data_IF_671816208137
#
_entry.id   IF_671816208137
#
_cell.length_a   1.000
_cell.length_b   1.000
_cell.length_c   1.000
_cell.angle_alpha   90.00
_cell.angle_beta   90.00
_cell.angle_gamma   90.00
#
_symmetry.space_group_name_H-M   'P 1'
#
loop_
_entity.id
_entity.type
_entity.pdbx_description
1 polymer ?
#
# COMPACT_ATOMS: atom_id res chain seq x y z
N UNK A 1 -52.75 15.77 -10.06
CA UNK A 1 -53.54 14.26 -11.15
C UNK A 1 -52.53 13.17 -10.42
N UNK A 2 -52.64 12.18 -9.35
CA UNK A 2 -51.81 11.40 -9.35
C UNK A 2 -52.14 10.02 -9.69
N UNK A 3 -51.09 9.52 -10.05
CA UNK A 3 -51.30 8.22 -10.64
C UNK A 3 -50.70 6.87 -10.05
N UNK A 4 -51.11 6.42 -9.30
CA UNK A 4 -51.00 5.21 -8.80
C UNK A 4 -50.66 3.68 -9.51
N UNK A 5 -49.69 3.10 -9.66
CA UNK A 5 -49.32 2.33 -10.14
C UNK A 5 -49.66 1.27 -9.58
N UNK A 6 -50.44 0.31 -9.02
CA UNK A 6 -50.49 -1.18 -8.19
C UNK A 6 -49.52 -2.73 -9.32
N UNK A 7 -48.77 -2.95 -8.53
CA UNK A 7 -48.21 -3.60 -9.13
C UNK A 7 -48.57 -5.19 -8.42
N UNK A 8 -49.55 -5.78 -8.93
CA UNK A 8 -50.30 -6.92 -9.15
C UNK A 8 -49.05 -8.27 -8.30
N UNK A 9 -49.24 -8.90 -7.24
CA UNK A 9 -48.56 -10.20 -7.16
C UNK A 9 -49.89 -11.10 -7.10
N UNK A 10 -48.65 -12.00 -8.31
CA UNK A 10 -49.38 -13.20 -8.82
C UNK A 10 -48.47 -14.67 -7.95
N UNK A 11 -49.84 -15.33 -7.04
CA UNK A 11 -49.32 -16.37 -6.01
C UNK A 11 -49.57 -17.56 -7.04
N UNK A 12 -48.79 -18.08 -7.76
CA UNK A 12 -48.75 -20.10 -8.64
C UNK A 12 -48.59 -20.82 -7.84
N UNK A 13 -49.70 -21.39 -6.79
CA UNK A 13 -49.20 -22.73 -5.97
C UNK A 13 -49.29 -23.67 -7.44
N UNK A 14 -48.37 -24.17 -7.00
CA UNK A 14 -47.89 -25.93 -7.74
C UNK A 14 -47.42 -26.75 -6.81
N UNK A 15 -49.17 -27.18 -6.35
CA UNK A 15 -49.04 -28.93 -5.81
C UNK A 15 -48.07 -30.03 -6.43
N UNK A 16 -47.89 -30.61 -5.27
CA UNK A 16 -47.08 -31.99 -4.90
C UNK A 16 -47.39 -33.22 -6.07
N UNK A 17 -46.01 -33.61 -6.25
CA UNK A 17 -45.78 -35.00 -6.94
C UNK A 17 -44.74 -35.31 -5.89
N UNK A 18 -44.54 -36.27 -5.29
CA UNK A 18 -43.56 -36.77 -4.49
C UNK A 18 -42.77 -38.34 -4.88
N UNK A 19 -41.48 -37.75 -4.76
CA UNK A 19 -40.37 -38.87 -4.67
C UNK A 19 -39.42 -38.57 -3.49
N UNK A 20 -38.99 -39.49 -3.39
CA UNK A 20 -38.18 -39.86 -1.93
C UNK A 20 -36.62 -39.47 -2.90
N UNK A 21 -36.38 -38.87 -2.31
CA UNK A 21 -34.63 -38.66 -2.92
C UNK A 21 -33.58 -38.53 -1.28
N UNK A 22 -32.73 -39.04 -1.52
CA UNK A 22 -32.15 -38.81 -0.28
C UNK A 22 -31.15 -37.69 -0.23
N UNK A 23 -31.24 -37.51 0.88
CA UNK A 23 -30.56 -36.26 1.68
C UNK A 23 -29.25 -36.44 1.62
N UNK A 24 -28.28 -35.92 0.32
CA UNK A 24 -26.89 -35.48 0.54
C UNK A 24 -26.47 -34.33 1.12
N UNK A 25 -26.06 -34.36 2.25
CA UNK A 25 -25.83 -33.55 2.90
C UNK A 25 -25.16 -32.65 2.27
N UNK A 26 -25.00 -31.25 1.29
CA UNK A 26 -24.49 -30.81 0.48
C UNK A 26 -24.02 -29.49 2.07
N UNK A 27 -22.69 -29.61 2.12
CA UNK A 27 -22.51 -28.71 3.53
C UNK A 27 -22.01 -27.47 2.45
N UNK A 28 -23.26 -26.44 2.71
CA UNK A 28 -22.80 -25.03 2.35
C UNK A 28 -21.43 -24.53 3.25
N UNK A 29 -20.44 -24.44 2.49
CA UNK A 29 -19.04 -23.55 2.70
C UNK A 29 -19.53 -22.36 2.65
N UNK A 30 -19.86 -21.77 3.75
CA UNK A 30 -20.66 -20.25 4.32
C UNK A 30 -19.13 -19.72 3.73
N UNK A 31 -18.46 -18.97 2.54
CA UNK A 31 -17.56 -18.27 2.25
C UNK A 31 -17.28 -17.29 3.47
N UNK A 32 -16.74 -17.17 4.52
CA UNK A 32 -16.81 -16.29 5.57
C UNK A 32 -15.94 -14.96 4.54
N UNK A 33 -17.04 -14.04 4.02
CA UNK A 33 -16.63 -12.85 3.02
C UNK A 33 -15.54 -12.29 3.94
N UNK A 34 -14.30 -12.77 4.23
CA UNK A 34 -13.67 -11.87 4.55
C UNK A 34 -13.54 -10.08 4.26
N UNK A 35 -14.20 -9.35 5.67
CA UNK A 35 -14.26 -7.65 5.18
C UNK A 35 -12.63 -6.95 4.61
N UNK A 36 -12.96 -6.58 3.95
CA UNK A 36 -11.25 -5.73 3.55
C UNK A 36 -11.05 -4.98 4.34
N UNK A 37 -9.47 -4.81 4.49
CA UNK A 37 -8.54 -4.66 5.84
C UNK A 37 -8.12 -3.36 5.61
N UNK A 38 -7.93 -2.02 6.18
CA UNK A 38 -7.42 -1.02 5.67
C UNK A 38 -6.79 -1.04 6.86
N UNK A 39 -5.32 -1.04 6.00
CA UNK A 39 -3.82 -0.32 6.95
C UNK A 39 -3.80 1.02 6.95
N UNK A 40 -3.34 1.41 8.48
CA UNK A 40 -2.85 2.81 8.54
C UNK A 40 -1.53 3.04 8.24
N UNK A 41 -1.32 4.60 8.05
CA UNK A 41 0.14 4.60 7.94
C UNK A 41 1.27 3.98 8.86
N UNK A 42 1.25 4.08 9.59
CA UNK A 42 1.72 3.37 11.10
C UNK A 42 2.49 2.05 10.38
N UNK A 43 1.22 1.34 10.21
CA UNK A 43 1.24 -0.22 10.05
C UNK A 43 1.79 -0.48 8.28
N UNK A 44 2.10 0.52 7.60
CA UNK A 44 2.40 0.29 6.14
C UNK A 44 3.70 0.90 6.35
N UNK A 45 4.28 1.80 7.20
CA UNK A 45 5.69 1.96 7.32
C UNK A 45 6.26 0.81 8.13
N UNK A 46 5.43 -0.20 8.80
CA UNK A 46 6.52 -1.16 9.55
C UNK A 46 5.98 -2.34 8.90
N UNK A 47 5.19 -2.22 7.64
CA UNK A 47 5.60 -3.26 6.60
C UNK A 47 7.00 -2.96 5.65
N UNK A 48 7.05 -1.54 5.46
CA UNK A 48 7.99 -1.45 4.31
C UNK A 48 9.30 -1.37 5.25
N UNK A 49 9.40 -1.00 6.68
CA UNK A 49 10.75 -1.28 7.29
C UNK A 49 10.80 -2.44 7.24
N UNK A 50 10.49 -3.51 8.16
CA UNK A 50 10.43 -5.00 7.85
C UNK A 50 10.79 -5.50 6.63
N UNK A 51 10.33 -5.31 5.55
CA UNK A 51 10.58 -5.31 4.20
C UNK A 51 11.91 -5.56 4.01
N UNK A 52 12.64 -4.39 4.01
CA UNK A 52 13.79 -3.72 4.03
C UNK A 52 14.44 -4.78 4.92
N UNK A 53 14.52 -4.78 6.33
CA UNK A 53 15.45 -5.52 7.09
C UNK A 53 15.53 -6.85 6.60
N UNK A 54 14.30 -7.68 6.19
CA UNK A 54 14.31 -9.16 5.89
C UNK A 54 15.20 -9.35 4.50
N UNK A 55 15.37 -8.31 3.79
CA UNK A 55 15.99 -8.25 2.53
C UNK A 55 17.64 -8.25 2.47
N UNK A 56 18.38 -8.17 3.92
CA UNK A 56 19.37 -8.31 3.77
C UNK A 56 20.30 -9.79 3.71
N UNK A 57 19.51 -10.81 3.34
CA UNK A 57 19.46 -12.22 2.59
C UNK A 57 18.97 -13.12 1.35
N UNK A 58 17.45 -12.77 0.84
CA UNK A 58 17.07 -13.62 -0.02
C UNK A 58 15.97 -12.83 -0.17
N UNK A 59 15.71 -12.53 -1.72
CA UNK A 59 14.09 -11.99 -2.03
C UNK A 59 13.44 -11.12 -1.21
N UNK A 60 13.60 -10.27 -1.43
CA UNK A 60 12.25 -8.90 -0.86
C UNK A 60 10.83 -9.05 -1.13
N UNK A 61 10.68 -9.68 -2.55
CA UNK A 61 9.21 -9.97 -3.21
C UNK A 61 8.72 -11.08 -2.77
N UNK A 62 9.55 -12.20 -1.95
CA UNK A 62 9.05 -13.21 -1.36
C UNK A 62 8.17 -13.01 0.03
N UNK A 63 9.04 -11.42 0.93
CA UNK A 63 8.72 -11.29 2.21
C UNK A 63 7.84 -10.40 2.00
N UNK A 64 7.73 -9.69 1.21
CA UNK A 64 6.41 -8.68 0.94
C UNK A 64 5.19 -9.59 1.00
N UNK A 65 4.94 -10.71 0.51
CA UNK A 65 3.95 -11.63 0.45
C UNK A 65 3.38 -12.00 1.32
N UNK A 66 4.55 -11.90 2.33
CA UNK A 66 4.87 -12.83 3.78
C UNK A 66 3.87 -11.80 4.83
N UNK A 67 4.30 -10.70 4.42
CA UNK A 67 3.83 -9.23 5.51
C UNK A 67 2.80 -8.74 5.35
N UNK A 68 2.50 -8.48 3.95
CA UNK A 68 0.99 -7.67 3.70
C UNK A 68 0.32 -8.46 3.41
N UNK A 69 -0.69 -8.47 4.11
CA UNK A 69 -2.44 -9.79 4.09
C UNK A 69 -2.78 -9.02 3.15
N UNK A 70 -3.17 -10.37 2.62
CA UNK A 70 -4.06 -10.19 1.30
C UNK A 70 -5.27 -9.63 0.98
N UNK A 71 -6.01 -9.55 2.83
CA UNK A 71 -7.07 -9.05 2.80
C UNK A 71 -7.03 -7.16 2.54
N UNK A 72 -5.60 -6.59 2.59
CA UNK A 72 -5.22 -5.05 2.82
C UNK A 72 -4.87 -4.60 1.50
N UNK A 73 -4.98 -5.55 0.49
CA UNK A 73 -4.81 -5.28 -0.85
C UNK A 73 -6.10 -5.63 -2.12
N UNK A 74 -6.57 -5.04 -3.27
CA UNK A 74 -7.12 -5.34 -4.34
C UNK A 74 -6.47 -5.83 -5.58
N UNK A 75 -5.22 -5.30 -5.46
CA UNK A 75 -4.77 -5.42 -6.60
C UNK A 75 -2.97 -6.10 -6.15
N UNK A 76 -2.39 -6.70 -6.99
CA UNK A 76 -1.51 -7.40 -6.75
C UNK A 76 -0.63 -7.43 -8.32
N UNK A 77 0.41 -6.33 -8.91
CA UNK A 77 1.28 -6.56 -9.77
C UNK A 77 2.43 -7.35 -9.70
N UNK A 78 3.51 -7.71 -10.34
CA UNK A 78 4.50 -8.29 -10.07
C UNK A 78 4.98 -7.98 -12.02
N UNK A 79 6.26 -7.35 -11.49
CA UNK A 79 7.58 -6.47 -13.07
C UNK A 79 8.63 -6.96 -12.91
N UNK A 80 9.06 -7.72 -14.04
CA UNK A 80 10.48 -8.36 -13.91
C UNK A 80 11.01 -7.86 -15.40
N UNK A 81 11.08 -6.61 -15.59
CA UNK A 81 11.82 -5.55 -16.36
C UNK A 81 13.18 -4.90 -16.18
N UNK A 82 14.09 -5.07 -16.15
CA UNK A 82 15.63 -4.44 -15.59
C UNK A 82 15.98 -4.57 -14.18
N UNK A 83 14.69 -5.19 -12.91
CA UNK A 83 14.77 -5.79 -12.08
C UNK A 83 13.74 -6.54 -11.42
N UNK A 84 13.34 -7.04 -10.29
CA UNK A 84 11.90 -7.15 -9.54
C UNK A 84 11.08 -6.35 -9.16
N UNK A 85 10.23 -5.89 -9.16
CA UNK A 85 8.97 -4.90 -8.76
C UNK A 85 8.14 -5.65 -8.91
N UNK A 86 7.54 -5.49 -7.18
CA UNK A 86 6.02 -5.67 -6.84
C UNK A 86 5.42 -4.70 -6.19
N UNK A 87 4.31 -4.37 -7.09
CA UNK A 87 3.09 -2.93 -6.68
C UNK A 87 2.00 -3.70 -6.04
N UNK A 88 1.59 -3.15 -5.36
CA UNK A 88 0.16 -3.37 -4.30
C UNK A 88 -0.70 -2.23 -3.98
N UNK A 89 -1.95 -2.28 -4.90
CA UNK A 89 -2.99 -1.53 -4.64
C UNK A 89 -3.78 -1.55 -3.02
N UNK A 90 -3.48 -0.76 -2.49
CA UNK A 90 -3.74 -1.00 -1.22
C UNK A 90 -5.18 -0.37 -0.68
N UNK A 91 -6.08 -1.58 -0.32
CA UNK A 91 -7.36 -0.92 0.19
C UNK A 91 -7.80 0.40 0.55
N UNK A 92 -6.51 1.36 1.18
CA UNK A 92 -6.43 2.66 1.22
C UNK A 92 -6.40 3.59 0.77
N UNK A 93 -6.56 3.20 -0.92
CA UNK A 93 -6.21 3.80 -2.14
C UNK A 93 -4.51 4.50 -2.41
N UNK A 94 -3.66 4.08 -1.61
CA UNK A 94 -2.53 4.13 -1.35
C UNK A 94 -1.80 2.48 -2.54
N UNK A 95 -0.56 3.03 -2.76
CA UNK A 95 0.06 1.91 -3.69
C UNK A 95 1.52 1.68 -2.95
N UNK A 96 1.37 0.38 -2.70
CA UNK A 96 3.00 0.09 -2.29
C UNK A 96 3.81 -0.67 -2.99
N UNK A 97 4.73 -0.52 -3.52
CA UNK A 97 6.11 -1.06 -4.36
C UNK A 97 7.41 -1.31 -3.00
N UNK A 98 7.66 -2.56 -3.99
CA UNK A 98 8.93 -3.39 -3.51
C UNK A 98 9.93 -3.70 -4.87
N UNK A 99 10.92 -3.22 -4.40
CA UNK A 99 11.60 -2.76 -5.63
C UNK A 99 13.22 -3.32 -5.07
N UNK A 100 13.40 -4.24 -6.30
CA UNK A 100 14.79 -4.92 -6.45
C UNK A 100 15.69 -4.15 -7.85
N UNK A 101 16.33 -2.98 -7.66
CA UNK A 101 17.13 -2.39 -8.91
C UNK A 101 18.59 -3.33 -8.70
N UNK A 102 18.92 -3.61 -10.05
CA UNK A 102 20.70 -4.06 -10.01
C UNK A 102 21.42 -2.77 -10.11
N UNK A 103 22.49 -2.53 -9.36
CA UNK A 103 23.70 -1.48 -9.49
C UNK A 103 24.95 -1.95 -10.06
N UNK A 104 25.25 -1.51 -10.76
CA UNK A 104 26.67 -2.39 -10.90
C UNK A 104 28.18 -2.24 -9.93
N UNK A 105 27.97 -1.31 -8.94
CA UNK A 105 28.68 -1.50 -8.36
C UNK A 105 28.33 -2.06 -6.52
N UNK A 106 26.73 -2.00 -6.44
CA UNK A 106 26.22 -2.17 -4.92
C UNK A 106 25.68 -3.94 -5.56
N UNK A 107 25.75 -4.58 -6.44
CA UNK A 107 24.86 -5.40 -6.43
C UNK A 107 23.29 -4.85 -6.66
N UNK A 108 22.31 -6.21 -5.89
CA UNK A 108 21.07 -5.63 -5.56
C UNK A 108 20.55 -4.41 -4.52
N UNK A 109 20.39 -3.50 -5.13
CA UNK A 109 19.71 -2.38 -3.94
C UNK A 109 18.07 -2.65 -4.03
N UNK A 110 17.61 -2.89 -2.84
CA UNK A 110 16.29 -3.06 -2.36
C UNK A 110 16.17 -1.46 -1.64
N UNK A 111 14.77 -1.37 -2.27
CA UNK A 111 13.94 0.51 -1.75
C UNK A 111 12.14 -0.19 -1.84
N UNK A 112 11.91 0.61 -1.02
CA UNK A 112 10.13 0.37 -1.41
C UNK A 112 9.48 1.78 -1.44
N UNK A 113 8.49 1.94 -2.16
CA UNK A 113 7.71 3.46 -2.29
C UNK A 113 6.56 3.61 -1.68
N UNK A 114 6.02 4.28 -1.09
CA UNK A 114 4.29 4.62 -1.02
C UNK A 114 4.23 5.85 -1.94
N UNK A 115 3.33 5.34 -2.75
CA UNK A 115 3.00 6.71 -3.37
C UNK A 115 0.49 6.78 -2.79
N UNK A 116 0.49 8.00 -2.69
CA UNK A 116 -0.53 8.39 -2.75
C UNK A 116 -1.10 9.77 -3.44
N UNK A 117 -2.11 9.81 -3.86
CA UNK A 117 -2.72 10.91 -4.65
C UNK A 117 -3.44 11.56 -4.17
N UNK A 118 -3.86 12.83 -3.93
CA UNK A 118 -4.89 13.61 -3.39
C UNK A 118 -4.94 14.79 -4.11
N UNK A 119 -5.65 15.46 -3.84
CA UNK A 119 -6.40 16.90 -4.42
C UNK A 119 -6.01 17.97 -3.34
N UNK A 120 -6.41 19.60 -3.79
CA UNK A 120 -6.15 20.68 -3.44
C UNK A 120 -7.16 20.41 -2.28
N UNK A 121 -8.18 19.67 -2.27
CA UNK A 121 -9.04 19.73 -1.14
C UNK A 121 -8.89 18.95 -0.06
N UNK A 122 -7.85 17.80 -0.30
CA UNK A 122 -7.72 17.02 0.67
C UNK A 122 -6.32 17.40 1.37
N UNK A 123 -6.26 18.39 2.11
CA UNK A 123 -5.52 19.25 2.71
C UNK A 123 -4.97 18.68 3.70
N UNK A 124 -5.98 18.23 4.59
CA UNK A 124 -6.11 17.73 6.16
C UNK A 124 -5.46 16.00 5.62
N UNK A 125 -6.12 15.22 4.76
CA UNK A 125 -5.02 14.17 4.32
C UNK A 125 -4.04 14.28 3.89
N UNK A 126 -3.67 14.95 3.24
CA UNK A 126 -2.36 15.03 2.89
C UNK A 126 -1.49 15.18 3.58
N UNK A 127 -1.86 15.95 4.65
CA UNK A 127 -1.29 16.16 5.66
C UNK A 127 -0.71 15.58 7.08
N UNK A 128 -2.45 14.59 7.29
CA UNK A 128 -1.93 13.02 8.29
C UNK A 128 -1.29 12.65 7.39
N UNK A 129 -1.25 12.42 6.25
CA UNK A 129 0.14 11.45 5.17
C UNK A 129 1.29 11.88 5.97
N UNK A 130 1.70 12.97 4.94
CA UNK A 130 3.01 13.06 5.87
C UNK A 130 3.57 13.53 7.08
N UNK A 131 2.71 13.87 8.14
CA UNK A 131 3.03 13.67 9.74
C UNK A 131 3.13 12.34 9.80
N UNK A 132 2.14 11.79 9.78
CA UNK A 132 2.34 10.10 10.26
C UNK A 132 3.60 9.37 10.00
N UNK A 133 4.00 9.40 8.47
CA UNK A 133 5.51 9.33 8.13
C UNK A 133 6.66 9.91 8.45
N UNK A 134 6.85 11.25 8.88
CA UNK A 134 7.46 11.83 9.92
C UNK A 134 7.71 11.48 11.28
N UNK A 135 6.27 11.30 11.76
CA UNK A 135 6.45 10.91 13.27
C UNK A 135 6.69 9.38 13.30
N UNK A 136 6.40 8.47 12.47
CA UNK A 136 7.54 7.21 12.95
C UNK A 136 8.53 7.22 12.26
N UNK A 137 8.93 8.07 11.34
CA UNK A 137 10.60 8.03 10.95
C UNK A 137 11.40 8.76 12.41
N UNK A 138 10.61 9.53 13.26
CA UNK A 138 11.54 10.10 14.64
C UNK A 138 10.94 9.17 15.76
N UNK A 139 10.05 8.58 15.87
CA UNK A 139 9.80 7.20 17.15
C UNK A 139 10.61 6.19 16.62
N UNK A 140 10.45 5.82 15.58
CA UNK A 140 10.98 4.37 14.96
C UNK A 140 12.51 4.20 14.43
N UNK A 141 12.55 5.06 14.09
CA UNK A 141 13.93 5.24 13.10
C UNK A 141 15.01 6.74 13.61
N UNK A 142 14.67 7.76 14.89
CA UNK A 142 15.65 8.39 15.06
C UNK A 142 15.69 9.74 14.41
N UNK A 143 14.88 9.66 13.05
CA UNK A 143 14.73 11.31 12.32
C UNK A 143 15.24 12.50 13.51
N UNK A 144 16.27 13.07 13.43
CA UNK A 144 15.91 14.52 13.76
C UNK A 144 15.54 15.58 13.03
N UNK A 145 15.68 17.05 13.86
CA UNK A 145 15.58 18.01 13.10
C UNK A 145 16.22 17.83 11.95
N UNK A 146 17.50 18.11 11.92
CA UNK A 146 18.83 18.47 11.36
C UNK A 146 18.60 17.35 10.33
N UNK A 147 18.06 16.10 10.31
CA UNK A 147 17.73 15.55 8.96
C UNK A 147 17.10 15.62 8.09
N UNK A 148 16.40 16.73 8.57
CA UNK A 148 15.31 16.87 7.28
C UNK A 148 15.47 17.91 6.53
N UNK A 149 15.90 17.85 4.99
CA UNK A 149 16.24 19.08 4.18
C UNK A 149 15.36 18.77 2.82
N UNK A 150 14.59 20.69 2.87
CA UNK A 150 14.35 20.72 1.28
C UNK A 150 15.41 20.56 0.56
N UNK A 151 15.14 19.75 -0.65
CA UNK A 151 16.19 19.38 -1.62
C UNK A 151 15.71 20.49 -3.15
N UNK A 152 14.52 21.00 -3.20
CA UNK A 152 13.83 21.41 -4.23
C UNK A 152 12.48 21.91 -3.79
N UNK A 153 12.44 22.88 -4.25
CA UNK A 153 10.68 23.89 -3.40
C UNK A 153 10.86 24.21 -4.86
N UNK A 154 10.03 24.12 -5.23
CA UNK A 154 8.82 24.86 -6.63
C UNK A 154 7.65 24.75 -6.42
N UNK A 155 6.76 25.23 -7.21
CA UNK A 155 5.24 25.74 -6.96
C UNK A 155 5.10 23.93 -7.71
N UNK A 156 5.54 23.42 -8.64
CA UNK A 156 4.83 22.15 -9.34
C UNK A 156 5.52 21.03 -8.57
N UNK A 157 6.73 21.27 -7.92
CA UNK A 157 7.76 19.83 -7.29
C UNK A 157 8.16 20.29 -6.18
N UNK A 158 7.98 19.83 -5.50
CA UNK A 158 9.10 19.51 -3.90
C UNK A 158 9.80 18.28 -3.67
N UNK A 159 10.94 18.11 -3.38
CA UNK A 159 11.19 17.19 -3.10
C UNK A 159 12.20 17.46 -1.51
N UNK A 160 11.63 16.62 -0.48
CA UNK A 160 12.06 16.69 1.22
C UNK A 160 13.46 15.28 1.17
N UNK A 161 14.26 15.39 1.72
CA UNK A 161 15.42 14.69 2.07
C UNK A 161 15.48 14.45 3.61
N UNK A 162 15.42 13.14 3.68
CA UNK A 162 15.10 12.93 5.32
C UNK A 162 15.99 11.47 5.58
N UNK A 163 17.01 11.94 6.55
CA UNK A 163 17.97 11.25 6.95
C UNK A 163 17.71 10.64 8.52
N UNK A 164 17.89 9.43 8.32
CA UNK A 164 17.26 9.15 9.78
C UNK A 164 18.59 7.95 10.29
N UNK A 165 18.50 7.18 11.63
CA UNK A 165 19.93 6.24 12.04
C UNK A 165 19.65 4.96 11.34
N UNK A 166 20.57 5.08 10.41
CA UNK A 166 20.63 3.49 9.51
C UNK A 166 20.37 3.78 8.00
N UNK A 167 20.13 4.98 7.31
CA UNK A 167 19.31 5.06 5.60
C UNK A 167 19.05 6.38 6.06
N UNK A 168 18.16 6.66 4.62
CA UNK A 168 17.77 8.13 4.05
C UNK A 168 16.49 7.49 3.70
N UNK A 169 15.57 8.73 3.61
CA UNK A 169 14.40 8.29 2.92
C UNK A 169 14.08 9.86 1.71
N UNK A 170 13.22 10.05 1.12
CA UNK A 170 13.04 11.34 0.55
C UNK A 170 11.48 11.16 0.55
N UNK A 171 10.35 12.72 0.39
CA UNK A 171 9.31 12.63 0.34
C UNK A 171 9.11 13.61 -0.57
N UNK A 172 8.22 13.13 -2.69
CA UNK A 172 8.13 13.51 -3.20
C UNK A 172 7.11 13.93 -3.34
N UNK A 173 6.82 15.39 -3.98
CA UNK A 173 5.41 15.73 -4.31
C UNK A 173 5.52 16.76 -5.52
N UNK A 174 4.53 16.19 -6.52
CA UNK A 174 4.68 16.44 -7.50
C UNK A 174 3.26 16.97 -8.40
N UNK A 175 3.24 17.43 -8.73
CA UNK A 175 1.72 18.41 -9.28
C UNK A 175 0.73 17.28 -10.66
N UNK A 176 0.13 17.19 -10.36
CA UNK A 176 -0.81 16.45 -11.38
C UNK A 176 -2.43 17.09 -11.58
N UNK A 177 -2.14 17.68 -12.77
CA UNK A 177 -2.93 18.19 -13.23
C UNK A 177 -3.39 19.49 -12.88
N UNK A 178 -4.65 20.42 -12.82
CA UNK A 178 -4.93 21.50 -12.28
C UNK A 178 -4.88 21.50 -10.74
N UNK A 179 -5.59 20.59 -10.20
CA UNK A 179 -5.95 20.46 -8.48
C UNK A 179 -5.60 19.30 -8.04
N UNK A 180 -4.48 17.77 -8.76
CA UNK A 180 -3.79 17.04 -7.97
C UNK A 180 -2.26 17.01 -7.55
N UNK A 181 -1.94 16.36 -7.04
CA UNK A 181 -0.62 16.27 -6.52
C UNK A 181 -0.73 14.70 -6.33
N UNK A 182 0.92 13.78 -6.81
CA UNK A 182 0.66 12.68 -6.48
C UNK A 182 2.35 13.11 -5.43
N UNK A 183 2.26 12.05 -4.06
CA UNK A 183 3.15 12.18 -2.90
C UNK A 183 3.74 10.77 -3.02
N UNK A 184 4.85 10.77 -3.38
CA UNK A 184 6.21 9.70 -3.60
C UNK A 184 6.84 9.38 -2.31
N UNK A 185 6.89 8.20 -1.37
CA UNK A 185 8.04 8.37 0.08
C UNK A 185 8.53 7.07 -0.66
N UNK A 186 10.11 7.40 -0.69
CA UNK A 186 10.32 6.22 -0.81
C UNK A 186 11.77 6.39 0.49
N UNK A 187 11.77 4.77 0.69
CA UNK A 187 13.03 4.20 1.41
C UNK A 187 14.16 3.45 0.76
N UNK A 188 15.27 4.06 1.52
CA UNK A 188 16.77 3.37 1.25
C UNK A 188 16.94 2.82 2.58
N UNK A 189 18.13 1.64 2.80
CA UNK A 189 18.52 1.64 3.45
C UNK A 189 20.57 2.05 3.25
N UNK A 190 21.33 2.61 4.24
CA UNK A 190 22.23 2.59 3.63
C UNK A 190 23.17 1.19 3.96
N UNK A 191 23.52 0.67 3.07
CA UNK A 191 24.01 -0.48 2.49
C UNK A 191 25.83 -0.74 3.18
N UNK A 192 25.90 0.72 3.52
CA UNK A 192 27.73 0.66 4.12
C UNK A 192 27.32 0.44 5.38
N UNK A 193 26.37 0.74 6.37
CA UNK A 193 26.17 -0.11 7.59
C UNK A 193 25.66 -1.48 7.72
N UNK A 194 25.11 -2.08 6.81
CA UNK A 194 24.81 -3.41 6.87
C UNK A 194 25.93 -4.21 6.85
N UNK A 195 26.97 -4.13 5.98
CA UNK A 195 28.20 -4.94 5.83
C UNK A 195 29.21 -4.62 7.59
N UNK A 196 28.65 -3.94 8.38
CA UNK A 196 29.50 -4.10 9.66
C UNK A 196 29.04 -5.05 10.97
N UNK A 197 28.00 -5.63 10.68
CA UNK A 197 27.44 -6.81 11.42
C UNK A 197 27.43 -7.94 11.07
#
# INVERSE_FOLDING_TARGET
MKRVIFISVLFTLISMCGCKQEASKESEITKEQETPKELNIYQIMDIQFKILDASSKDFLVEEADKLIPKEAYSERVAIETGGKTIKYSLNTGYKLSVNEVFDEKSGIVPYTNLEAKFDIYDMEDTKTFIDGILDYLKEKKRLKKEGISEVVDKPDYKLIALIWDGGFSSIEMKQNGAIGFDIIFINYYDMNKQNKK
#
